data_IF_878918762821
#
_entry.id   IF_878918762821
#
_cell.length_a   1.000
_cell.length_b   1.000
_cell.length_c   1.000
_cell.angle_alpha   90.00
_cell.angle_beta   90.00
_cell.angle_gamma   90.00
#
_symmetry.space_group_name_H-M   'P 1'
#
loop_
_entity.id
_entity.type
_entity.pdbx_description
1 polymer ?
#
# COMPACT_ATOMS: atom_id res chain seq x y z
N UNK A 1 -9.67 61.76 -81.48
CA UNK A 1 -9.44 60.47 -82.15
C UNK A 1 -11.05 59.96 -81.87
N UNK A 2 -11.89 60.09 -83.59
CA UNK A 2 -12.81 59.69 -83.62
C UNK A 2 -13.06 58.37 -84.26
N UNK A 3 -13.65 56.92 -83.19
CA UNK A 3 -14.25 56.23 -83.85
C UNK A 3 -15.76 56.06 -83.64
N UNK A 4 -16.75 56.23 -84.72
CA UNK A 4 -18.23 55.69 -84.62
C UNK A 4 -18.20 54.52 -84.83
N UNK A 5 -19.14 53.82 -85.09
CA UNK A 5 -20.47 53.77 -84.96
C UNK A 5 -21.39 52.20 -84.67
N UNK A 6 -22.16 51.88 -83.92
CA UNK A 6 -23.85 52.28 -84.31
C UNK A 6 -24.58 51.02 -83.41
N UNK A 7 -25.66 52.04 -83.04
CA UNK A 7 -26.84 51.54 -81.81
C UNK A 7 -27.63 50.53 -82.62
N UNK A 8 -28.03 49.80 -81.51
CA UNK A 8 -29.61 48.98 -81.77
C UNK A 8 -30.20 48.70 -80.28
N UNK A 9 -30.72 49.62 -80.30
CA UNK A 9 -31.98 49.58 -78.99
C UNK A 9 -32.85 48.61 -79.44
N UNK A 10 -33.30 47.52 -78.50
CA UNK A 10 -34.56 46.87 -77.93
C UNK A 10 -35.15 47.67 -77.10
N UNK A 11 -36.63 48.34 -77.10
CA UNK A 11 -37.39 48.59 -75.88
C UNK A 11 -38.50 47.67 -75.81
N UNK A 12 -38.56 47.53 -74.55
CA UNK A 12 -40.51 47.36 -74.08
C UNK A 12 -41.32 46.26 -74.04
N UNK A 13 -41.56 45.45 -73.27
CA UNK A 13 -42.69 46.40 -72.20
C UNK A 13 -42.82 44.86 -71.05
N UNK A 14 -43.12 45.35 -70.07
CA UNK A 14 -43.48 44.24 -69.18
C UNK A 14 -44.95 44.34 -69.01
N UNK A 15 -45.79 43.05 -69.09
CA UNK A 15 -46.94 43.12 -69.17
C UNK A 15 -47.24 41.87 -68.10
N UNK A 16 -48.34 41.97 -66.68
CA UNK A 16 -47.99 41.27 -65.47
C UNK A 16 -49.89 40.22 -65.82
N UNK A 17 -49.80 39.68 -65.44
CA UNK A 17 -51.23 38.83 -64.80
C UNK A 17 -51.39 37.37 -65.52
N UNK A 18 -51.42 35.82 -65.06
CA UNK A 18 -51.82 34.69 -64.64
C UNK A 18 -51.89 34.12 -64.26
N UNK A 19 -53.03 34.13 -63.07
CA UNK A 19 -52.70 33.08 -61.79
C UNK A 19 -53.34 31.96 -62.15
N UNK A 20 -52.09 30.82 -61.96
CA UNK A 20 -52.66 29.38 -62.02
C UNK A 20 -52.11 28.40 -60.96
N UNK A 21 -53.14 28.26 -60.07
CA UNK A 21 -53.21 27.22 -58.76
C UNK A 21 -52.22 26.17 -59.01
N UNK A 22 -51.45 26.01 -58.25
CA UNK A 22 -50.95 24.19 -58.44
C UNK A 22 -51.33 23.75 -57.31
N UNK A 23 -52.23 23.08 -56.67
CA UNK A 23 -52.34 21.88 -54.98
C UNK A 23 -51.29 21.03 -55.19
N UNK A 24 -50.69 20.57 -54.63
CA UNK A 24 -50.20 19.55 -53.70
C UNK A 24 -48.83 19.27 -54.23
N UNK A 25 -47.57 19.42 -53.40
CA UNK A 25 -46.20 18.70 -53.12
C UNK A 25 -46.17 18.33 -51.86
N UNK A 26 -46.77 17.21 -51.76
CA UNK A 26 -46.48 16.35 -50.47
C UNK A 26 -45.45 15.75 -50.25
N UNK A 27 -44.93 15.37 -51.52
CA UNK A 27 -43.62 14.61 -51.74
C UNK A 27 -42.34 15.25 -51.74
N UNK A 28 -42.44 16.48 -51.76
CA UNK A 28 -41.53 17.44 -51.65
C UNK A 28 -40.77 17.71 -49.62
N UNK A 29 -41.79 17.61 -48.79
CA UNK A 29 -41.43 17.71 -47.36
C UNK A 29 -41.10 16.65 -46.89
N UNK A 30 -41.53 15.41 -47.22
CA UNK A 30 -40.88 14.26 -46.76
C UNK A 30 -39.50 14.10 -47.05
N UNK A 31 -38.68 14.25 -48.15
CA UNK A 31 -37.63 14.38 -49.06
C UNK A 31 -36.97 15.61 -47.81
N UNK A 32 -36.98 16.81 -47.90
CA UNK A 32 -36.50 17.67 -46.97
C UNK A 32 -36.32 17.29 -45.62
N UNK A 33 -37.13 16.65 -45.18
CA UNK A 33 -37.28 16.36 -43.99
C UNK A 33 -36.18 15.03 -43.37
N UNK A 34 -36.14 14.08 -44.48
CA UNK A 34 -35.29 12.78 -44.87
C UNK A 34 -33.66 13.50 -44.84
N UNK A 35 -33.23 14.27 -45.37
CA UNK A 35 -32.49 14.93 -45.84
C UNK A 35 -31.69 15.82 -45.01
N UNK A 36 -32.93 16.28 -44.13
CA UNK A 36 -32.63 16.83 -42.57
C UNK A 36 -31.77 16.33 -41.67
N UNK A 37 -32.60 15.32 -41.33
CA UNK A 37 -32.96 14.11 -40.60
C UNK A 37 -31.69 13.17 -40.70
N UNK A 38 -31.07 13.12 -41.74
CA UNK A 38 -29.68 12.25 -42.68
C UNK A 38 -28.94 13.26 -41.85
N UNK A 39 -28.66 14.68 -42.29
CA UNK A 39 -27.49 15.70 -41.78
C UNK A 39 -27.47 15.51 -40.56
N UNK A 40 -28.63 16.05 -39.59
CA UNK A 40 -28.78 15.99 -38.07
C UNK A 40 -28.10 14.72 -37.96
N UNK A 41 -28.29 12.91 -38.00
CA UNK A 41 -28.11 12.14 -37.80
C UNK A 41 -26.09 11.82 -37.97
N UNK A 42 -26.11 12.61 -39.42
CA UNK A 42 -24.50 12.70 -39.63
C UNK A 42 -24.01 13.58 -38.61
N UNK A 43 -24.43 14.52 -38.61
CA UNK A 43 -23.52 15.66 -37.72
C UNK A 43 -23.24 15.19 -35.77
N UNK A 44 -24.57 14.61 -35.93
CA UNK A 44 -24.73 13.84 -34.26
C UNK A 44 -23.01 12.38 -33.76
N UNK A 45 -23.31 11.74 -35.34
CA UNK A 45 -21.89 11.05 -35.72
C UNK A 45 -20.65 10.95 -35.18
N UNK A 46 -20.73 12.59 -35.83
CA UNK A 46 -19.03 13.40 -35.92
C UNK A 46 -19.00 13.76 -34.11
N UNK A 47 -18.99 13.09 -33.11
CA UNK A 47 -18.60 13.53 -31.95
C UNK A 47 -17.26 12.32 -32.15
N UNK A 48 -16.39 13.85 -32.48
CA UNK A 48 -15.04 12.82 -32.40
C UNK A 48 -14.25 12.74 -31.00
N UNK A 49 -13.62 11.67 -30.42
CA UNK A 49 -13.31 11.68 -29.33
C UNK A 49 -12.49 12.43 -28.79
N UNK A 50 -12.50 12.83 -27.54
CA UNK A 50 -11.97 14.04 -27.01
C UNK A 50 -10.31 13.67 -27.02
N UNK A 51 -9.65 14.45 -26.50
CA UNK A 51 -8.05 13.95 -26.61
C UNK A 51 -8.14 13.51 -24.83
N UNK A 52 -7.17 12.51 -24.71
CA UNK A 52 -7.75 11.90 -23.25
C UNK A 52 -5.90 11.47 -22.76
N UNK A 53 -5.47 11.46 -21.44
CA UNK A 53 -4.16 10.80 -21.18
C UNK A 53 -5.23 9.42 -20.15
N UNK A 54 -4.81 8.37 -20.79
CA UNK A 54 -4.96 6.93 -20.69
C UNK A 54 -4.58 6.52 -19.48
N UNK A 55 -2.70 6.72 -19.24
CA UNK A 55 -2.11 6.23 -18.44
C UNK A 55 -0.94 6.99 -17.88
N UNK A 56 -0.93 7.97 -16.64
CA UNK A 56 0.50 8.02 -16.03
C UNK A 56 1.15 7.41 -15.57
N UNK A 57 2.32 6.65 -15.78
CA UNK A 57 3.64 5.94 -14.96
C UNK A 57 4.65 6.82 -14.58
N UNK A 58 4.44 6.97 -13.05
CA UNK A 58 5.34 7.85 -12.72
C UNK A 58 5.85 6.18 -11.09
N UNK A 59 7.14 6.16 -10.78
CA UNK A 59 6.92 5.50 -9.76
C UNK A 59 6.81 6.40 -8.78
N UNK A 60 5.82 5.68 -7.55
CA UNK A 60 6.05 6.38 -6.64
C UNK A 60 7.17 6.37 -5.78
N UNK A 61 8.37 5.14 -6.01
CA UNK A 61 9.51 5.19 -5.46
C UNK A 61 10.24 5.41 -5.86
N UNK A 62 11.54 5.79 -6.44
CA UNK A 62 12.64 5.81 -7.38
C UNK A 62 13.72 5.56 -5.98
N UNK A 63 14.47 4.22 -6.43
CA UNK A 63 15.40 3.69 -5.69
C UNK A 63 16.84 4.73 -5.94
N UNK A 64 17.55 4.87 -5.03
CA UNK A 64 18.53 5.81 -5.56
C UNK A 64 19.94 5.32 -6.12
N UNK A 65 19.67 4.21 -5.93
CA UNK A 65 20.76 2.93 -6.81
C UNK A 65 20.35 2.61 -7.77
N UNK A 66 19.21 3.18 -8.64
CA UNK A 66 19.13 2.75 -9.89
C UNK A 66 19.78 4.18 -10.52
N UNK A 67 20.60 3.68 -11.74
CA UNK A 67 21.13 4.40 -12.88
C UNK A 67 20.23 5.61 -14.03
N UNK A 68 18.17 5.08 -13.98
CA UNK A 68 17.50 5.81 -14.80
C UNK A 68 15.89 5.27 -14.18
N UNK A 69 15.23 6.30 -14.67
CA UNK A 69 13.84 5.89 -13.84
C UNK A 69 13.20 6.54 -15.00
N UNK A 70 11.82 5.49 -15.50
CA UNK A 70 11.54 5.98 -16.65
C UNK A 70 9.80 6.37 -16.30
N UNK A 71 9.79 7.68 -17.30
CA UNK A 71 8.47 8.21 -16.55
C UNK A 71 7.31 8.05 -18.14
N UNK A 72 6.12 7.67 -17.79
CA UNK A 72 5.40 7.18 -19.05
C UNK A 72 4.08 7.94 -19.06
N UNK A 73 3.13 8.31 -20.15
CA UNK A 73 2.42 8.96 -20.38
C UNK A 73 1.63 8.53 -22.12
N UNK A 74 1.01 7.78 -21.45
CA UNK A 74 -0.08 7.34 -22.50
C UNK A 74 -1.44 8.03 -23.05
N UNK A 75 -1.76 8.46 -24.39
CA UNK A 75 -2.81 8.63 -24.47
C UNK A 75 -3.30 8.79 -26.10
N UNK A 76 -4.79 9.20 -25.88
CA UNK A 76 -5.22 8.98 -27.58
C UNK A 76 -5.51 10.80 -27.83
N UNK A 77 -5.38 10.60 -29.07
CA UNK A 77 -5.68 11.69 -29.38
C UNK A 77 -6.83 12.31 -29.77
N UNK A 78 -7.80 11.27 -30.09
CA UNK A 78 -9.45 11.31 -30.38
C UNK A 78 -9.31 11.54 -32.22
N UNK A 79 -8.52 11.12 -32.92
CA UNK A 79 -8.33 11.24 -34.17
C UNK A 79 -7.55 13.21 -34.55
N UNK A 80 -6.79 13.60 -33.55
CA UNK A 80 -6.72 14.94 -33.70
C UNK A 80 -4.77 14.82 -34.28
N UNK A 81 -4.10 16.18 -34.70
CA UNK A 81 -2.82 15.87 -34.61
C UNK A 81 -2.27 16.18 -33.08
N UNK A 82 -1.25 15.75 -32.80
CA UNK A 82 -0.03 16.21 -31.59
C UNK A 82 0.65 17.42 -32.00
N UNK A 83 0.26 18.41 -30.83
CA UNK A 83 0.90 19.61 -31.21
C UNK A 83 2.45 19.56 -30.16
N UNK A 84 1.99 19.13 -28.68
CA UNK A 84 2.88 19.22 -27.59
C UNK A 84 2.71 18.05 -26.67
N UNK A 85 3.94 17.34 -25.87
CA UNK A 85 3.67 17.01 -24.80
C UNK A 85 5.03 17.47 -24.21
N UNK A 86 4.68 18.21 -23.19
CA UNK A 86 5.10 18.55 -21.82
C UNK A 86 5.21 18.33 -20.30
N UNK A 87 6.50 17.48 -20.29
CA UNK A 87 6.53 17.17 -18.68
C UNK A 87 6.93 18.05 -17.73
N UNK A 88 6.54 18.56 -16.36
CA UNK A 88 6.31 19.08 -15.72
C UNK A 88 7.13 18.54 -14.14
N UNK A 89 7.96 19.18 -13.61
CA UNK A 89 8.43 18.60 -12.13
C UNK A 89 7.90 19.89 -11.51
N UNK A 90 7.32 19.70 -9.99
CA UNK A 90 7.28 20.23 -9.04
C UNK A 90 6.63 22.09 -9.88
N UNK A 91 5.97 21.82 -10.90
CA UNK A 91 4.74 23.08 -11.95
C UNK A 91 6.01 23.35 -12.70
N UNK A 92 6.65 23.19 -12.59
CA UNK A 92 8.45 23.50 -13.98
C UNK A 92 8.14 22.60 -15.21
N UNK A 93 8.62 22.75 -16.38
CA UNK A 93 8.47 22.72 -17.20
C UNK A 93 10.10 21.96 -17.16
N UNK A 94 10.20 20.85 -17.59
CA UNK A 94 11.31 20.18 -17.52
C UNK A 94 11.96 19.68 -18.89
N UNK A 95 11.05 18.94 -19.68
CA UNK A 95 11.12 18.85 -20.83
C UNK A 95 9.54 19.25 -21.87
N UNK A 96 9.94 18.88 -23.20
CA UNK A 96 8.80 19.08 -24.69
C UNK A 96 8.64 18.75 -25.45
N UNK A 97 8.11 17.97 -25.73
CA UNK A 97 8.08 17.24 -27.60
C UNK A 97 7.56 17.99 -28.28
N UNK A 98 7.49 18.34 -29.25
CA UNK A 98 7.02 18.95 -30.92
C UNK A 98 7.35 18.66 -31.74
N UNK A 99 6.47 17.59 -32.53
CA UNK A 99 6.43 16.67 -33.67
C UNK A 99 6.84 17.55 -34.90
N UNK A 100 6.28 18.71 -34.94
CA UNK A 100 6.60 19.60 -36.27
C UNK A 100 8.17 20.51 -36.13
N UNK A 101 8.16 20.61 -34.76
CA UNK A 101 9.64 21.38 -34.70
C UNK A 101 10.74 20.91 -35.18
N UNK A 102 11.47 21.88 -35.83
CA UNK A 102 13.53 21.49 -36.14
C UNK A 102 13.76 20.82 -34.80
N UNK A 103 13.95 21.07 -33.90
CA UNK A 103 14.07 20.64 -32.51
C UNK A 103 13.26 19.54 -31.73
N UNK A 104 12.53 18.77 -31.89
CA UNK A 104 11.95 17.99 -31.51
C UNK A 104 11.75 18.11 -29.74
N UNK A 105 12.53 17.67 -29.39
CA UNK A 105 12.82 17.06 -27.99
C UNK A 105 13.97 18.47 -27.26
N UNK A 106 12.64 18.97 -26.34
CA UNK A 106 14.04 20.12 -26.15
C UNK A 106 13.51 20.26 -24.20
N UNK A 107 14.87 19.47 -23.76
CA UNK A 107 15.03 20.26 -22.37
C UNK A 107 15.11 20.98 -21.20
N UNK A 108 14.83 21.54 -20.00
CA UNK A 108 14.66 22.36 -19.64
C UNK A 108 16.28 21.89 -18.60
N UNK A 109 17.10 23.12 -18.64
CA UNK A 109 17.94 22.85 -17.34
C UNK A 109 18.02 23.63 -15.68
N UNK A 110 17.54 21.94 -15.34
CA UNK A 110 17.24 22.39 -13.94
C UNK A 110 17.54 21.60 -13.08
N UNK A 111 18.66 21.98 -12.20
CA UNK A 111 19.63 21.81 -11.01
C UNK A 111 19.34 20.26 -10.53
N UNK A 112 19.92 19.90 -10.76
CA UNK A 112 19.94 18.40 -10.11
C UNK A 112 19.25 17.69 -10.53
N UNK A 113 18.24 17.40 -12.12
CA UNK A 113 17.69 16.58 -12.95
C UNK A 113 18.39 16.30 -14.22
N UNK A 114 18.38 15.39 -14.36
CA UNK A 114 19.28 15.30 -15.78
C UNK A 114 18.35 14.05 -17.04
N UNK A 115 18.17 14.73 -17.80
CA UNK A 115 17.11 13.64 -19.04
C UNK A 115 18.17 13.49 -19.74
N UNK A 116 17.66 12.05 -20.43
CA UNK A 116 18.52 11.73 -21.11
C UNK A 116 18.07 11.59 -22.52
N UNK A 117 17.87 12.67 -23.23
CA UNK A 117 17.18 12.71 -24.99
C UNK A 117 17.18 11.49 -25.76
N UNK A 118 18.40 10.73 -25.69
CA UNK A 118 18.04 9.33 -26.50
C UNK A 118 17.64 8.44 -26.23
N UNK A 119 16.47 8.49 -24.87
CA UNK A 119 15.72 7.21 -24.53
C UNK A 119 14.56 8.26 -24.60
N UNK A 120 14.14 9.32 -24.60
CA UNK A 120 13.17 9.92 -24.05
C UNK A 120 12.54 10.56 -25.74
N UNK A 121 11.20 10.46 -25.56
CA UNK A 121 10.15 10.82 -26.89
C UNK A 121 9.14 11.62 -25.99
N UNK A 122 7.85 11.47 -27.34
CA UNK A 122 6.85 11.84 -26.66
C UNK A 122 5.83 11.12 -25.80
N UNK A 123 6.16 9.98 -25.37
CA UNK A 123 5.47 8.83 -24.68
C UNK A 123 5.96 8.56 -23.65
N UNK A 124 7.58 8.87 -23.32
CA UNK A 124 8.74 8.21 -22.52
C UNK A 124 9.45 9.71 -21.95
N UNK A 125 9.62 9.99 -20.85
CA UNK A 125 11.08 10.35 -20.49
C UNK A 125 11.79 9.67 -19.41
N UNK A 126 12.90 9.74 -20.00
CA UNK A 126 14.11 9.08 -18.86
C UNK A 126 15.06 9.95 -18.02
N UNK A 127 14.94 9.57 -17.02
CA UNK A 127 15.54 10.86 -16.04
C UNK A 127 16.56 9.82 -15.63
N UNK A 128 18.07 10.30 -15.27
CA UNK A 128 19.04 9.94 -14.98
C UNK A 128 19.53 9.85 -13.31
N UNK A 129 19.83 8.58 -12.68
CA UNK A 129 19.82 8.75 -11.50
C UNK A 129 20.88 9.24 -10.85
N UNK A 130 21.42 9.27 -9.66
CA UNK A 130 22.35 9.69 -8.64
C UNK A 130 23.47 8.62 -9.18
N UNK A 131 23.86 7.58 -9.63
CA UNK A 131 25.33 7.02 -10.15
C UNK A 131 25.79 7.49 -11.85
N UNK A 132 24.86 8.50 -12.13
CA UNK A 132 25.42 9.08 -13.47
C UNK A 132 26.51 10.23 -12.97
N UNK A 133 27.54 9.90 -13.53
CA UNK A 133 28.92 11.32 -13.14
C UNK A 133 28.30 12.74 -13.52
N UNK A 134 26.70 12.75 -13.51
CA UNK A 134 26.39 14.31 -13.79
C UNK A 134 26.60 15.71 -12.23
N UNK A 135 26.28 14.90 -11.26
CA UNK A 135 26.37 15.79 -9.83
C UNK A 135 25.11 15.30 -9.16
N UNK A 136 24.84 15.82 -8.19
CA UNK A 136 23.78 15.63 -7.19
C UNK A 136 22.72 15.45 -8.17
N UNK A 137 21.74 14.44 -7.71
CA UNK A 137 20.35 14.55 -8.38
C UNK A 137 19.10 14.15 -7.14
N UNK A 138 18.27 15.08 -7.94
CA UNK A 138 16.83 15.28 -6.97
C UNK A 138 15.47 15.11 -7.73
N UNK A 139 15.70 13.57 -7.64
CA UNK A 139 14.21 13.14 -8.69
C UNK A 139 12.93 12.84 -7.50
N UNK A 140 12.83 13.82 -6.11
CA UNK A 140 11.63 13.57 -5.69
C UNK A 140 10.84 15.14 -5.61
N UNK A 141 9.29 14.89 -5.90
CA UNK A 141 8.44 15.91 -6.60
C UNK A 141 7.61 15.17 -6.93
N UNK A 142 6.75 16.31 -7.47
CA UNK A 142 5.34 15.85 -8.44
C UNK A 142 5.86 16.26 -9.95
N UNK A 143 4.95 15.49 -10.96
CA UNK A 143 5.53 15.19 -11.85
C UNK A 143 4.13 14.77 -12.57
N UNK A 144 4.27 16.28 -13.93
CA UNK A 144 3.02 16.24 -14.93
C UNK A 144 3.19 15.60 -16.08
N UNK A 145 2.18 15.03 -16.94
CA UNK A 145 2.33 15.12 -18.21
C UNK A 145 0.81 16.06 -19.05
N UNK A 146 1.24 16.85 -19.42
CA UNK A 146 0.45 17.45 -20.12
C UNK A 146 0.60 17.10 -21.90
N UNK A 147 -0.51 16.94 -22.32
CA UNK A 147 -1.06 16.70 -23.87
C UNK A 147 -1.70 17.40 -24.52
N UNK A 148 -1.28 18.26 -25.35
CA UNK A 148 -1.76 19.14 -26.40
C UNK A 148 -1.85 18.99 -28.00
N UNK A 149 -3.28 18.97 -28.34
CA UNK A 149 -3.76 18.92 -29.87
C UNK A 149 -3.38 19.96 -30.62
N UNK A 150 -3.23 20.05 -32.00
CA UNK A 150 -3.14 21.12 -33.12
C UNK A 150 -4.58 21.90 -33.16
N UNK A 151 -4.27 22.45 -34.24
CA UNK A 151 -5.38 23.15 -34.80
C UNK A 151 -6.10 22.54 -35.74
N UNK A 152 -7.69 22.38 -35.82
CA UNK A 152 -8.39 23.35 -34.82
C UNK A 152 -8.43 23.50 -33.46
N UNK A 153 -8.21 22.59 -32.53
CA UNK A 153 -8.69 21.97 -31.87
C UNK A 153 -8.40 22.84 -30.37
N UNK A 154 -6.80 22.68 -30.51
CA UNK A 154 -6.13 23.02 -29.00
C UNK A 154 -6.66 22.11 -27.98
N UNK A 155 -6.74 21.44 -28.26
CA UNK A 155 -7.24 20.61 -26.63
C UNK A 155 -6.11 19.93 -25.36
N UNK A 156 -6.11 20.50 -25.28
CA UNK A 156 -4.94 19.65 -23.80
C UNK A 156 -5.60 19.11 -22.55
N UNK A 157 -5.24 17.96 -22.19
CA UNK A 157 -5.35 17.15 -20.73
C UNK A 157 -4.15 17.18 -20.14
N UNK A 158 -4.29 16.74 -18.65
CA UNK A 158 -3.21 16.93 -17.91
C UNK A 158 -3.44 15.81 -16.72
N UNK A 159 -1.77 15.37 -16.48
CA UNK A 159 -1.91 14.67 -15.24
C UNK A 159 -0.97 14.25 -14.25
N UNK A 160 -0.84 14.40 -12.87
CA UNK A 160 0.27 14.63 -11.73
C UNK A 160 -0.03 12.95 -11.38
N UNK A 161 1.33 12.67 -10.59
CA UNK A 161 1.46 11.83 -9.52
C UNK A 161 3.14 12.16 -9.29
N UNK A 162 2.84 12.06 -7.61
CA UNK A 162 4.22 11.67 -7.11
C UNK A 162 5.53 11.24 -6.91
N UNK A 163 6.27 11.07 -7.32
CA UNK A 163 7.76 10.50 -6.77
C UNK A 163 8.59 10.66 -5.46
N UNK A 164 8.31 9.71 -4.70
CA UNK A 164 9.56 9.85 -3.44
C UNK A 164 10.66 9.30 -3.78
N UNK A 165 11.79 9.53 -3.18
CA UNK A 165 13.25 8.91 -3.16
C UNK A 165 13.35 7.97 -2.11
N UNK A 166 13.13 6.69 -2.22
CA UNK A 166 13.94 5.75 -1.00
C UNK A 166 14.10 4.32 -1.50
N UNK A 167 14.74 3.23 -0.19
CA UNK A 167 15.30 2.17 -0.31
C UNK A 167 14.12 1.51 0.83
N UNK A 168 12.91 0.92 0.29
CA UNK A 168 11.95 0.21 1.02
C UNK A 168 12.67 -1.12 2.21
N UNK A 169 12.98 -1.43 3.47
CA UNK A 169 13.34 -2.42 4.31
C UNK A 169 12.92 -3.76 3.37
N UNK A 170 13.61 -4.67 2.70
CA UNK A 170 12.81 -5.83 2.18
C UNK A 170 12.56 -7.38 3.22
N UNK A 171 13.28 -6.73 4.47
CA UNK A 171 13.32 -7.88 5.61
C UNK A 171 12.06 -7.18 6.84
N UNK A 172 11.32 -8.13 7.35
CA UNK A 172 11.14 -7.43 8.67
C UNK A 172 11.87 -7.10 9.74
N UNK A 173 11.24 -6.77 10.43
CA UNK A 173 12.36 -5.82 11.85
C UNK A 173 12.54 -7.43 12.72
N UNK A 174 14.22 -7.88 13.18
CA UNK A 174 14.07 -8.90 13.99
C UNK A 174 14.07 -8.14 15.51
N UNK A 175 13.06 -8.77 15.95
CA UNK A 175 12.67 -8.92 17.48
C UNK A 175 13.62 -9.78 18.63
N UNK A 176 14.57 -9.23 18.97
CA UNK A 176 15.30 -9.92 20.04
C UNK A 176 15.00 -10.07 21.65
N UNK A 177 15.91 -10.74 22.48
CA UNK A 177 15.35 -10.38 24.16
C UNK A 177 14.53 -11.09 24.68
N UNK A 178 13.24 -11.21 23.97
CA UNK A 178 11.79 -11.45 24.75
C UNK A 178 12.02 -13.08 24.77
N UNK A 179 11.83 -13.36 26.42
CA UNK A 179 11.96 -15.13 26.93
C UNK A 179 10.59 -15.34 26.60
N UNK A 180 10.56 -17.03 27.20
CA UNK A 180 9.08 -17.51 27.12
C UNK A 180 8.10 -16.71 28.29
N UNK A 181 8.95 -16.91 28.82
CA UNK A 181 7.84 -16.60 30.33
C UNK A 181 8.90 -15.46 31.06
N UNK A 182 8.13 -14.76 31.88
CA UNK A 182 8.51 -14.12 33.03
C UNK A 182 8.03 -13.80 34.54
N UNK A 183 7.87 -13.39 35.47
CA UNK A 183 7.46 -13.24 36.32
C UNK A 183 7.78 -12.03 36.72
N UNK A 184 6.57 -11.67 37.89
CA UNK A 184 5.54 -10.09 37.83
C UNK A 184 6.81 -9.56 39.03
N UNK A 185 7.56 -8.31 38.32
CA UNK A 185 8.53 -7.72 38.94
C UNK A 185 10.00 -8.12 38.00
N UNK A 186 9.89 -8.95 37.15
CA UNK A 186 11.15 -9.34 36.20
C UNK A 186 11.36 -7.85 35.48
N UNK A 187 12.12 -7.40 34.53
CA UNK A 187 12.57 -6.79 33.42
C UNK A 187 12.40 -7.25 32.46
N UNK A 188 11.83 -6.80 31.02
CA UNK A 188 11.75 -7.41 30.09
C UNK A 188 12.83 -6.21 29.40
N UNK A 189 13.75 -6.51 28.80
CA UNK A 189 14.90 -5.79 27.68
C UNK A 189 14.75 -6.99 26.44
N UNK A 190 13.99 -5.91 25.59
CA UNK A 190 14.39 -6.61 23.89
C UNK A 190 15.07 -5.57 22.89
N UNK A 191 15.54 -5.98 22.10
CA UNK A 191 16.17 -5.26 21.40
C UNK A 191 15.61 -5.32 19.64
N UNK A 192 15.01 -4.21 19.25
CA UNK A 192 14.32 -4.44 17.80
C UNK A 192 15.45 -3.71 16.68
N UNK A 193 15.96 -4.74 15.41
CA UNK A 193 16.44 -4.13 14.57
C UNK A 193 15.84 -3.82 12.85
N UNK A 194 15.76 -3.05 12.46
CA UNK A 194 14.79 -2.89 11.33
C UNK A 194 16.14 -3.51 10.03
N UNK A 195 15.30 -3.85 8.80
CA UNK A 195 16.10 -4.27 7.69
C UNK A 195 16.38 -2.71 7.38
N UNK A 196 17.53 -2.90 5.74
CA UNK A 196 18.35 -1.28 6.02
C UNK A 196 17.44 -1.29 4.46
N UNK A 197 17.18 0.55 5.37
CA UNK A 197 16.21 0.73 4.38
C UNK A 197 16.76 2.71 4.09
N UNK A 198 16.36 2.80 3.25
CA UNK A 198 16.64 4.59 3.08
C UNK A 198 15.19 5.41 3.05
N UNK A 199 15.11 6.93 3.81
CA UNK A 199 15.68 7.04 4.87
C UNK A 199 16.01 5.97 5.96
N UNK A 200 16.52 6.24 7.05
CA UNK A 200 16.10 5.17 8.28
C UNK A 200 14.79 4.72 8.67
N UNK A 201 14.65 3.85 8.80
CA UNK A 201 13.52 2.98 9.35
C UNK A 201 13.39 3.75 10.88
N UNK A 202 11.91 3.95 10.89
CA UNK A 202 11.28 4.64 12.70
C UNK A 202 11.13 3.07 13.04
N UNK A 203 11.50 2.56 14.13
CA UNK A 203 10.76 1.53 15.06
C UNK A 203 10.12 2.28 16.19
N UNK A 204 9.29 1.08 16.42
CA UNK A 204 7.60 1.64 17.21
C UNK A 204 7.40 0.16 17.76
N UNK A 205 7.96 -0.10 19.43
CA UNK A 205 7.39 -1.41 20.20
C UNK A 205 5.95 -0.81 20.32
N UNK A 206 5.28 -1.72 20.42
CA UNK A 206 3.65 -1.93 20.72
C UNK A 206 3.16 -2.55 21.60
N UNK A 207 3.08 -2.79 23.04
CA UNK A 207 3.03 -4.03 23.83
C UNK A 207 1.39 -3.95 24.25
N UNK A 208 0.73 -5.26 24.17
CA UNK A 208 -0.70 -5.77 24.35
C UNK A 208 -1.71 -4.63 23.33
N UNK A 209 -1.27 -4.13 21.92
CA UNK A 209 -1.95 -3.63 21.29
C UNK A 209 -1.39 -1.58 21.12
N UNK A 210 -0.90 -1.47 22.48
CA UNK A 210 -0.58 0.13 22.96
C UNK A 210 1.00 0.56 22.51
N UNK A 211 0.91 1.62 22.06
CA UNK A 211 2.32 2.04 21.70
C UNK A 211 3.07 1.94 23.25
N UNK A 212 4.11 1.82 23.35
CA UNK A 212 5.01 1.91 24.23
C UNK A 212 5.90 3.49 24.68
N UNK A 213 5.81 3.49 25.77
CA UNK A 213 6.33 5.55 25.80
C UNK A 213 7.71 5.35 25.85
N UNK A 214 8.36 6.53 24.69
CA UNK A 214 9.52 6.56 24.66
C UNK A 214 10.47 7.04 25.72
N UNK A 215 10.13 6.98 26.79
CA UNK A 215 10.97 7.23 28.11
C UNK A 215 11.70 5.64 28.43
N UNK A 216 10.95 4.71 28.17
CA UNK A 216 11.03 3.23 28.14
C UNK A 216 12.16 2.77 26.64
N UNK A 217 12.14 3.57 26.26
CA UNK A 217 12.78 2.65 24.83
C UNK A 217 14.55 4.11 24.84
N UNK A 218 15.49 3.43 24.11
CA UNK A 218 16.45 3.99 23.71
C UNK A 218 16.75 3.76 22.59
N UNK A 219 17.50 4.81 21.81
CA UNK A 219 17.74 4.55 20.21
C UNK A 219 19.19 3.15 20.29
N UNK A 220 19.55 2.21 19.90
CA UNK A 220 20.71 1.41 19.77
C UNK A 220 21.17 2.49 18.69
N UNK A 221 22.15 3.08 18.89
CA UNK A 221 23.25 3.56 17.50
C UNK A 221 23.61 2.29 16.87
N UNK A 222 23.43 1.88 15.80
CA UNK A 222 24.19 1.00 15.08
C UNK A 222 25.56 1.77 14.11
N UNK A 223 26.51 1.64 14.58
CA UNK A 223 27.51 1.84 13.98
C UNK A 223 27.48 2.83 12.85
N UNK A 224 27.67 3.79 12.30
CA UNK A 224 27.39 4.34 11.01
C UNK A 224 28.20 3.93 9.64
N UNK A 225 27.31 4.10 8.33
CA UNK A 225 27.49 3.60 7.05
C UNK A 225 29.39 3.05 7.17
N UNK A 226 29.63 1.69 7.81
CA UNK A 226 31.23 1.76 7.14
C UNK A 226 31.23 1.28 5.77
N UNK A 227 30.23 0.79 4.90
CA UNK A 227 30.88 0.41 3.47
C UNK A 227 30.01 1.17 2.20
N UNK A 228 29.81 2.41 2.47
CA UNK A 228 29.34 3.16 1.58
C UNK A 228 28.21 2.81 0.88
N UNK A 229 27.22 1.72 1.29
CA UNK A 229 25.70 1.75 0.67
C UNK A 229 24.98 2.56 1.27
N UNK A 230 24.45 3.29 -0.08
CA UNK A 230 23.16 3.51 0.01
C UNK A 230 22.01 2.88 1.32
N UNK A 231 21.52 3.42 2.37
CA UNK A 231 20.80 2.83 3.33
C UNK A 231 21.37 2.44 4.82
N UNK A 232 20.46 2.44 5.69
CA UNK A 232 20.94 2.05 7.12
C UNK A 232 20.03 1.53 7.78
N UNK A 233 20.40 0.51 8.81
CA UNK A 233 19.76 -0.29 10.03
C UNK A 233 19.21 0.54 11.10
N UNK A 234 18.17 0.70 11.84
CA UNK A 234 17.86 1.31 13.02
C UNK A 234 17.46 0.35 13.68
N UNK A 235 17.92 0.57 14.98
CA UNK A 235 18.28 -0.43 16.36
C UNK A 235 17.31 0.37 17.29
N UNK A 236 16.33 -0.46 17.99
CA UNK A 236 15.72 0.22 19.33
C UNK A 236 15.57 -0.73 20.33
N UNK A 237 15.98 -0.33 21.27
CA UNK A 237 15.76 -0.66 22.92
C UNK A 237 14.71 -0.52 23.46
N UNK A 238 14.31 -1.38 23.80
CA UNK A 238 13.00 -1.55 25.15
C UNK A 238 13.45 -1.67 26.73
N UNK A 239 13.03 -1.44 27.86
CA UNK A 239 13.98 -1.65 29.33
C UNK A 239 12.30 -1.26 30.21
N UNK A 240 11.53 -2.58 30.05
CA UNK A 240 10.49 -2.48 31.24
C UNK A 240 10.19 -3.39 32.41
N UNK A 241 9.58 -2.57 33.16
CA UNK A 241 9.65 -3.95 34.73
C UNK A 241 8.10 -4.11 34.60
N UNK A 242 8.18 -5.36 34.53
CA UNK A 242 6.63 -6.01 34.19
C UNK A 242 5.75 -6.04 35.03
N UNK A 243 4.69 -5.78 35.58
CA UNK A 243 3.92 -5.64 36.28
C UNK A 243 2.95 -6.64 35.72
N UNK A 244 1.52 -7.06 36.69
CA UNK A 244 0.55 -7.96 36.23
C UNK A 244 -0.52 -7.68 35.32
N UNK A 245 -0.75 -6.40 35.12
CA UNK A 245 -1.63 -5.54 34.29
C UNK A 245 -1.18 -5.80 32.75
N UNK A 246 0.46 -5.94 32.75
CA UNK A 246 0.96 -6.28 31.47
C UNK A 246 0.50 -7.71 30.71
N UNK A 247 -0.25 -8.91 31.49
CA UNK A 247 -0.16 -10.26 30.93
C UNK A 247 -2.01 -10.19 31.16
N UNK A 248 -3.03 -9.37 30.53
CA UNK A 248 -3.88 -9.92 30.15
C UNK A 248 -4.46 -10.98 29.91
N UNK A 249 -4.92 -12.01 30.22
CA UNK A 249 -4.93 -13.22 30.35
C UNK A 249 -3.89 -14.04 29.93
N UNK A 250 -3.12 -13.47 31.00
CA UNK A 250 -1.44 -14.77 31.34
C UNK A 250 -0.42 -14.23 30.25
N UNK A 251 -0.56 -13.78 29.62
CA UNK A 251 0.36 -13.41 28.43
C UNK A 251 0.82 -12.04 28.30
N UNK A 252 1.63 -11.29 27.76
CA UNK A 252 2.05 -10.10 26.61
C UNK A 252 2.15 -10.17 25.45
N UNK A 253 1.90 -9.43 24.17
CA UNK A 253 2.08 -9.99 23.53
C UNK A 253 3.18 -8.32 22.96
N UNK A 254 4.26 -8.41 22.48
CA UNK A 254 4.92 -7.58 21.91
C UNK A 254 5.19 -7.68 20.64
N UNK A 255 5.02 -6.23 19.93
CA UNK A 255 5.07 -6.09 18.61
C UNK A 255 5.92 -5.00 18.26
N UNK A 256 7.49 -5.67 17.79
CA UNK A 256 8.26 -4.73 16.75
C UNK A 256 7.85 -4.07 15.54
N UNK A 257 7.26 -2.76 15.43
CA UNK A 257 7.10 -2.00 14.25
C UNK A 257 7.86 -1.50 13.55
N UNK A 258 8.14 -1.08 11.67
CA UNK A 258 9.02 -0.45 11.29
C UNK A 258 8.39 -0.27 9.83
N UNK A 259 8.79 0.90 9.84
CA UNK A 259 8.12 2.24 9.30
C UNK A 259 8.87 3.18 8.28
N UNK A 260 8.72 3.04 7.16
CA UNK A 260 9.92 4.12 6.31
C UNK A 260 8.98 5.84 6.46
N UNK A 261 9.58 6.93 6.60
CA UNK A 261 9.18 8.62 7.10
C UNK A 261 8.69 8.24 5.28
N UNK A 262 7.69 9.22 4.91
CA UNK A 262 6.80 9.74 4.19
C UNK A 262 6.52 9.23 3.01
N UNK A 263 6.43 7.82 3.43
CA UNK A 263 5.68 6.56 2.61
C UNK A 263 4.40 6.44 3.00
N UNK A 264 3.25 6.64 2.50
CA UNK A 264 1.99 6.08 2.76
C UNK A 264 1.33 4.92 2.62
N UNK A 265 0.90 4.12 4.46
CA UNK A 265 0.47 2.91 4.25
C UNK A 265 0.64 1.40 4.09
N UNK A 266 1.50 1.19 2.83
CA UNK A 266 1.75 0.09 2.36
C UNK A 266 3.06 -0.68 2.59
N UNK A 267 3.92 -0.19 3.70
CA UNK A 267 5.04 -0.53 3.85
C UNK A 267 5.71 -0.68 5.09
N UNK A 268 4.33 -1.46 5.94
CA UNK A 268 4.60 -1.70 7.59
C UNK A 268 4.95 -2.57 7.70
N UNK A 269 5.97 -3.16 7.97
CA UNK A 269 6.51 -4.43 8.58
C UNK A 269 6.22 -4.38 9.94
N UNK A 270 6.21 -5.69 10.38
CA UNK A 270 5.85 -6.51 11.72
C UNK A 270 6.77 -7.73 12.50
N UNK A 271 7.24 -7.43 13.35
CA UNK A 271 7.35 -8.70 13.82
C UNK A 271 6.76 -8.91 15.30
N UNK A 272 6.26 -10.18 15.88
CA UNK A 272 5.40 -10.33 16.84
C UNK A 272 6.00 -11.11 17.93
N UNK A 273 6.34 -11.12 19.01
CA UNK A 273 6.69 -11.86 20.62
C UNK A 273 5.61 -12.38 21.46
N UNK A 274 5.30 -13.02 21.73
CA UNK A 274 4.35 -13.84 23.06
C UNK A 274 5.41 -14.21 24.38
N UNK A 275 5.02 -13.72 25.71
CA UNK A 275 5.60 -14.12 26.23
C UNK A 275 4.63 -14.39 27.61
N UNK A 276 4.68 -15.38 28.50
CA UNK A 276 3.81 -16.01 29.53
C UNK A 276 4.31 -15.60 30.65
N UNK A 277 3.14 -15.38 31.45
CA UNK A 277 2.90 -14.95 32.78
C UNK A 277 3.61 -16.60 33.13
N UNK A 278 4.51 -16.69 34.42
CA UNK A 278 5.38 -17.64 34.70
C UNK A 278 4.68 -18.39 35.88
N UNK A 279 3.62 -19.45 35.93
CA UNK A 279 3.48 -20.39 36.61
C UNK A 279 4.52 -20.02 38.50
N UNK A 280 4.00 -19.17 39.25
CA UNK A 280 4.51 -19.67 40.85
C UNK A 280 4.61 -21.49 40.87
N UNK A 281 6.17 -21.51 40.77
CA UNK A 281 6.44 -23.01 41.50
C UNK A 281 5.73 -23.00 42.71
N UNK A 282 5.32 -22.30 43.82
CA UNK A 282 4.90 -22.54 44.97
C UNK A 282 3.74 -23.84 44.54
N UNK A 283 4.69 -25.06 44.52
CA UNK A 283 4.02 -26.37 44.67
C UNK A 283 3.23 -26.19 46.29
N UNK A 284 1.99 -25.98 46.63
CA UNK A 284 1.55 -26.66 47.94
C UNK A 284 2.78 -27.58 48.65
N UNK A 285 3.11 -27.41 49.83
CA UNK A 285 3.77 -28.07 50.70
C UNK A 285 2.81 -28.73 51.46
N UNK A 286 2.03 -29.97 51.18
CA UNK A 286 1.69 -30.99 51.99
C UNK A 286 2.37 -31.43 52.54
N UNK A 287 2.46 -30.60 54.04
CA UNK A 287 2.91 -31.32 54.82
C UNK A 287 2.70 -33.16 55.25
N UNK A 288 3.71 -33.98 55.09
CA UNK A 288 3.92 -35.82 55.40
C UNK A 288 3.21 -35.76 56.38
N UNK A 289 2.07 -36.67 56.42
CA UNK A 289 1.12 -37.38 57.20
C UNK A 289 2.10 -37.27 58.64
N UNK A 290 1.72 -36.84 59.64
CA UNK A 290 2.14 -37.32 61.18
C UNK A 290 2.30 -38.65 61.57
N UNK A 291 3.25 -39.49 61.07
CA UNK A 291 3.32 -40.64 61.70
C UNK A 291 3.67 -40.96 63.23
N UNK A 292 2.43 -41.09 63.01
CA UNK A 292 2.17 -41.83 65.21
C UNK A 292 2.53 -42.82 65.27
N UNK A 293 3.32 -42.10 66.32
CA UNK A 293 4.43 -43.28 66.94
C UNK A 293 3.31 -44.14 67.46
N UNK A 294 3.74 -45.37 67.36
CA UNK A 294 3.20 -47.23 68.15
C UNK A 294 3.98 -46.88 69.15
N UNK A 295 3.77 -46.71 69.90
CA UNK A 295 3.96 -47.35 71.71
C UNK A 295 4.07 -48.93 71.74
N UNK A 296 5.48 -49.40 72.37
CA UNK A 296 6.17 -51.12 72.18
C UNK A 296 5.00 -51.18 73.23
N UNK A 297 3.85 -52.42 73.62
CA UNK A 297 3.32 -53.46 74.71
C UNK A 297 4.36 -54.65 74.28
N UNK A 298 5.22 -54.28 75.68
CA UNK A 298 6.00 -55.92 75.85
C UNK A 298 5.41 -56.84 77.27
N UNK A 299 4.31 -57.77 76.83
CA UNK A 299 3.78 -58.53 77.73
C UNK A 299 4.38 -59.62 77.58
N UNK A 300 5.09 -60.42 78.40
CA UNK A 300 5.57 -61.68 78.62
C UNK A 300 5.11 -62.45 80.07
N UNK A 301 4.89 -63.62 80.61
CA UNK A 301 4.21 -64.49 80.32
C UNK A 301 3.81 -64.90 81.48
N UNK A 302 2.41 -65.62 81.55
CA UNK A 302 1.76 -66.34 82.74
C UNK A 302 0.77 -67.13 82.60
N UNK A 303 1.03 -68.17 81.88
CA UNK A 303 -0.30 -69.64 83.12
C UNK A 303 -1.76 -69.58 83.01
N UNK A 304 -2.33 -70.91 82.14
CA UNK A 304 -3.33 -71.76 82.44
C UNK A 304 -4.23 -70.94 82.79
N UNK A 305 -5.46 -72.23 81.85
CA UNK A 305 -6.63 -72.82 82.13
C UNK A 305 -7.58 -73.37 80.95
N UNK A 306 -7.60 -74.63 81.39
CA UNK A 306 -7.33 -75.69 80.50
C UNK A 306 -9.01 -75.98 80.57
N UNK A 307 -9.62 -76.60 79.43
CA UNK A 307 -10.85 -77.47 79.24
C UNK A 307 -12.29 -77.00 79.24
N UNK A 308 -13.07 -76.60 78.17
CA UNK A 308 -14.04 -77.68 77.99
C UNK A 308 -14.59 -78.00 76.34
N UNK A 309 -14.18 -78.95 76.06
CA UNK A 309 -14.31 -79.77 74.81
C UNK A 309 -15.50 -80.46 74.91
N UNK A 310 -17.04 -80.33 73.39
CA UNK A 310 -17.42 -81.51 73.13
C UNK A 310 -18.79 -80.61 73.73
N UNK A 311 -19.92 -80.62 72.82
CA UNK A 311 -20.49 -81.45 72.36
C UNK A 311 -21.55 -80.85 71.45
N UNK A 312 -21.51 -81.00 70.26
CA UNK A 312 -22.66 -81.26 69.30
C UNK A 312 -23.98 -81.49 69.47
N UNK A 313 -24.78 -80.70 68.97
CA UNK A 313 -26.59 -81.20 69.04
C UNK A 313 -27.47 -80.11 68.88
N UNK A 314 -28.07 -79.43 68.46
CA UNK A 314 -29.00 -78.19 67.85
C UNK A 314 -28.92 -77.17 66.85
N UNK A 315 -28.41 -78.00 65.98
CA UNK A 315 -29.18 -77.16 64.39
C UNK A 315 -29.22 -78.05 63.52
N UNK A 316 -29.05 -78.95 63.35
CA UNK A 316 -29.59 -79.89 62.19
C UNK A 316 -30.92 -79.85 62.83
N UNK A 317 -31.88 -79.07 62.46
CA UNK A 317 -33.56 -79.22 62.34
C UNK A 317 -34.04 -77.94 62.06
N UNK A 318 -33.92 -77.11 61.00
CA UNK A 318 -34.93 -76.04 60.97
C UNK A 318 -34.46 -76.11 59.36
N UNK A 319 -34.19 -76.86 58.37
CA UNK A 319 -34.52 -77.23 57.29
C UNK A 319 -35.53 -77.80 57.24
N UNK A 320 -36.92 -77.50 57.35
CA UNK A 320 -37.89 -77.63 57.13
C UNK A 320 -38.84 -76.49 57.21
N UNK A 321 -39.14 -75.47 56.66
CA UNK A 321 -40.75 -75.10 56.89
C UNK A 321 -40.87 -73.50 55.78
N UNK A 322 -41.07 -73.36 55.33
CA UNK A 322 -41.71 -72.47 54.48
C UNK A 322 -40.46 -71.41 53.79
N UNK A 323 -40.09 -71.37 52.33
CA UNK A 323 -41.03 -70.46 51.42
C UNK A 323 -40.70 -70.94 50.16
N UNK A 324 -41.64 -71.62 49.14
CA UNK A 324 -42.54 -71.09 47.66
C UNK A 324 -41.05 -71.49 47.11
#
# INVERSE_FOLDING_TARGET
MKYSRVQARKKWDATSLGDESCSRCGKCLTKMHLVLLSALFYSSLTTGAGLEILNLEVPSIADPTWERVLLKCEYDLGGKDLYSVTWNKDGQEIFRFMPGSSIPKRPQNISGLYIDLSQSDHKQVTLLGPNTRKGKVDLAGSYGCEVSSEAPSFETDYREANMTVAIPPKTVPVLDGVRPSYEVGEILEAECTSGSSYPPAILTFILNGKEVNRALTKDLWGGGNIDGRMGSKTRLGLTLRLERHHFPSGSLTLICQSTLPGLANDQVLKSIEIATLAASNQRLAQEPPKSGSRSNVELYPGLTCWATIVMHVIRYDSLRLSRV
#
